data_IF_285809750916
#
_entry.id   IF_285809750916
#
_cell.length_a   1.000
_cell.length_b   1.000
_cell.length_c   1.000
_cell.angle_alpha   90.00
_cell.angle_beta   90.00
_cell.angle_gamma   90.00
#
_symmetry.space_group_name_H-M   'P 1'
#
loop_
_entity.id
_entity.type
_entity.pdbx_description
1 polymer ?
#
# COMPACT_ATOMS: atom_id res chain seq x y z
N UNK A 1 13.20 -7.12 -48.36
CA UNK A 1 13.68 -8.32 -47.61
C UNK A 1 15.04 -8.26 -46.76
N UNK A 2 14.70 -7.77 -45.06
CA UNK A 2 15.95 -7.93 -44.68
C UNK A 2 16.76 -9.50 -44.81
N UNK A 3 17.74 -8.70 -44.90
CA UNK A 3 19.16 -10.14 -44.86
C UNK A 3 19.28 -10.74 -44.01
N UNK A 4 18.56 -10.27 -42.56
CA UNK A 4 18.65 -11.39 -41.60
C UNK A 4 17.57 -11.44 -40.75
N UNK A 5 16.77 -12.12 -40.68
CA UNK A 5 15.36 -12.39 -40.26
C UNK A 5 15.35 -11.65 -38.25
N UNK A 6 14.30 -11.16 -37.91
CA UNK A 6 14.17 -10.16 -36.83
C UNK A 6 13.69 -11.42 -36.08
N UNK A 7 14.53 -11.87 -35.05
CA UNK A 7 14.11 -12.96 -33.99
C UNK A 7 13.20 -12.28 -32.83
N UNK A 8 12.00 -13.07 -32.44
CA UNK A 8 11.56 -12.06 -32.07
C UNK A 8 10.63 -13.53 -30.74
N UNK A 9 10.38 -13.28 -29.75
CA UNK A 9 10.06 -14.08 -28.79
C UNK A 9 9.01 -13.46 -27.68
N UNK A 10 8.12 -14.39 -27.83
CA UNK A 10 6.69 -14.23 -27.42
C UNK A 10 6.05 -15.11 -26.20
N UNK A 11 5.67 -14.37 -24.41
CA UNK A 11 5.24 -15.36 -23.80
C UNK A 11 4.06 -15.83 -23.73
N UNK A 12 3.24 -16.72 -24.15
CA UNK A 12 2.00 -16.53 -24.22
C UNK A 12 1.40 -16.95 -23.17
N UNK A 13 0.38 -15.86 -22.74
CA UNK A 13 -0.31 -16.71 -21.11
C UNK A 13 -1.54 -16.75 -21.67
N UNK A 14 -2.39 -18.33 -20.61
CA UNK A 14 -3.74 -18.63 -21.03
C UNK A 14 -4.55 -17.22 -20.54
N UNK A 15 -3.74 -16.55 -19.63
CA UNK A 15 -4.66 -15.12 -19.07
C UNK A 15 -4.58 -13.75 -20.10
N UNK A 16 -4.37 -14.31 -21.26
CA UNK A 16 -4.35 -13.10 -22.52
C UNK A 16 -5.53 -13.16 -23.57
N UNK A 17 -5.96 -11.75 -23.92
CA UNK A 17 -6.92 -11.74 -24.63
C UNK A 17 -6.36 -12.26 -25.95
N UNK A 18 -7.72 -13.17 -26.60
CA UNK A 18 -7.77 -14.03 -28.15
C UNK A 18 -7.33 -13.02 -28.72
N UNK A 19 -7.54 -11.92 -28.58
CA UNK A 19 -7.64 -10.91 -29.79
C UNK A 19 -5.84 -10.32 -29.85
N UNK A 20 -5.45 -10.54 -28.88
CA UNK A 20 -3.56 -10.11 -28.65
C UNK A 20 -3.09 -11.28 -29.29
N UNK A 21 -3.39 -12.47 -29.23
CA UNK A 21 -3.06 -13.66 -30.17
C UNK A 21 -3.18 -14.07 -31.12
N UNK A 22 -4.31 -13.75 -31.44
CA UNK A 22 -4.49 -13.40 -32.78
C UNK A 22 -3.45 -12.34 -33.51
N UNK A 23 -3.60 -10.80 -32.84
CA UNK A 23 -2.90 -10.06 -34.07
C UNK A 23 -1.66 -9.62 -33.39
N UNK A 24 -0.54 -10.72 -32.70
CA UNK A 24 0.76 -11.20 -32.62
C UNK A 24 0.98 -12.02 -33.78
N UNK A 25 0.08 -13.36 -34.16
CA UNK A 25 0.49 -14.12 -34.82
C UNK A 25 0.29 -13.63 -36.39
N UNK A 26 -0.54 -12.85 -36.83
CA UNK A 26 -0.68 -12.01 -37.73
C UNK A 26 0.22 -11.10 -38.25
N UNK A 27 0.47 -10.32 -37.30
CA UNK A 27 1.84 -9.37 -37.23
C UNK A 27 3.06 -9.87 -37.48
N UNK A 28 3.28 -11.32 -36.76
CA UNK A 28 4.60 -11.72 -37.13
C UNK A 28 4.45 -12.27 -38.35
N UNK A 29 3.46 -12.61 -38.94
CA UNK A 29 3.69 -13.59 -40.54
C UNK A 29 3.51 -12.30 -41.34
N UNK A 30 2.81 -10.90 -41.12
CA UNK A 30 2.77 -9.73 -42.00
C UNK A 30 4.22 -9.20 -42.28
N UNK A 31 5.16 -9.10 -40.96
CA UNK A 31 6.55 -8.71 -41.06
C UNK A 31 7.61 -9.66 -41.51
N UNK A 32 7.09 -10.96 -41.49
CA UNK A 32 8.03 -11.92 -41.67
C UNK A 32 9.32 -12.09 -40.82
N UNK A 33 8.39 -11.91 -39.61
CA UNK A 33 9.27 -12.26 -38.02
C UNK A 33 9.51 -13.51 -37.69
N UNK A 34 10.19 -14.09 -37.37
CA UNK A 34 10.98 -15.59 -36.93
C UNK A 34 10.17 -15.25 -34.69
N UNK A 35 8.97 -16.20 -35.11
CA UNK A 35 8.25 -15.93 -33.64
C UNK A 35 8.60 -17.53 -32.70
N UNK A 36 8.97 -17.28 -31.94
CA UNK A 36 9.38 -18.52 -31.17
C UNK A 36 8.17 -17.84 -29.73
N UNK A 37 7.66 -18.80 -29.58
CA UNK A 37 5.97 -19.14 -28.70
C UNK A 37 6.34 -19.95 -27.36
N UNK A 38 6.96 -18.90 -26.66
CA UNK A 38 6.92 -19.75 -24.80
C UNK A 38 6.14 -19.77 -23.72
N UNK A 39 5.81 -21.04 -23.45
CA UNK A 39 4.46 -21.41 -22.45
C UNK A 39 4.89 -21.78 -21.48
N UNK A 40 6.19 -21.49 -20.53
CA UNK A 40 6.40 -21.64 -19.31
C UNK A 40 6.49 -19.86 -18.77
N UNK A 41 6.85 -19.86 -17.29
CA UNK A 41 6.75 -18.71 -17.16
C UNK A 41 7.79 -17.78 -17.54
N UNK A 42 8.04 -16.66 -17.37
CA UNK A 42 8.89 -15.41 -18.53
C UNK A 42 10.58 -15.32 -17.41
N UNK A 43 10.34 -16.20 -16.06
CA UNK A 43 11.42 -16.37 -15.70
C UNK A 43 12.19 -17.38 -16.00
N UNK A 44 11.80 -18.80 -15.83
CA UNK A 44 12.01 -19.81 -16.41
C UNK A 44 12.84 -19.76 -18.05
N UNK A 45 11.35 -19.61 -18.10
CA UNK A 45 11.65 -19.40 -19.94
C UNK A 45 12.84 -18.43 -20.71
N UNK A 46 13.04 -17.36 -20.05
CA UNK A 46 14.36 -16.45 -20.40
C UNK A 46 15.34 -17.47 -20.39
N UNK A 47 15.53 -18.02 -19.19
CA UNK A 47 16.84 -18.73 -18.17
C UNK A 47 16.87 -19.51 -19.59
N UNK A 48 15.86 -20.37 -19.77
CA UNK A 48 16.19 -21.71 -20.81
C UNK A 48 16.76 -20.77 -21.74
N UNK A 49 16.17 -19.90 -22.51
CA UNK A 49 16.38 -19.13 -23.97
C UNK A 49 17.69 -18.77 -24.01
N UNK A 50 18.50 -18.32 -22.85
CA UNK A 50 19.56 -17.62 -22.86
C UNK A 50 20.62 -18.52 -22.66
N UNK A 51 20.40 -19.59 -22.14
CA UNK A 51 21.07 -21.48 -22.09
C UNK A 51 21.36 -21.51 -23.15
N UNK A 52 20.30 -21.89 -24.45
CA UNK A 52 20.15 -22.79 -25.57
C UNK A 52 20.86 -21.57 -26.54
N UNK A 53 20.44 -20.58 -26.60
CA UNK A 53 20.85 -19.55 -27.35
C UNK A 53 22.12 -18.34 -26.83
N UNK A 54 22.92 -18.04 -27.82
CA UNK A 54 24.15 -16.77 -27.59
C UNK A 54 23.34 -15.70 -27.45
N UNK A 55 22.26 -15.20 -26.98
CA UNK A 55 21.65 -14.02 -26.85
C UNK A 55 22.27 -13.03 -26.31
N UNK A 56 22.70 -11.93 -26.79
CA UNK A 56 23.48 -10.26 -25.62
C UNK A 56 22.68 -9.69 -25.37
N UNK A 57 21.50 -8.65 -26.35
CA UNK A 57 20.65 -7.99 -26.22
C UNK A 57 19.30 -8.23 -26.35
N UNK A 58 17.88 -7.73 -25.68
CA UNK A 58 16.71 -7.81 -26.04
C UNK A 58 15.94 -6.60 -26.31
N UNK A 59 15.77 -6.55 -27.71
CA UNK A 59 14.87 -5.27 -27.77
C UNK A 59 13.54 -5.40 -26.59
N UNK A 60 12.87 -4.12 -25.48
CA UNK A 60 11.75 -4.15 -25.43
C UNK A 60 11.06 -2.94 -25.61
N UNK A 61 9.94 -2.69 -25.33
CA UNK A 61 8.93 -2.15 -25.90
C UNK A 61 8.68 -1.33 -24.59
N UNK A 62 9.07 -1.05 -23.75
CA UNK A 62 9.43 -0.36 -22.24
C UNK A 62 9.36 1.31 -22.56
N UNK A 63 8.15 1.86 -21.72
CA UNK A 63 8.33 3.20 -21.72
C UNK A 63 8.55 3.37 -20.07
N UNK A 64 8.49 5.34 -20.34
CA UNK A 64 9.23 5.45 -18.85
C UNK A 64 7.80 5.56 -18.12
N UNK A 65 6.86 5.67 -17.99
CA UNK A 65 5.48 5.28 -17.67
C UNK A 65 5.07 4.09 -17.47
N UNK A 66 5.97 3.13 -17.97
CA UNK A 66 5.30 1.64 -17.97
C UNK A 66 5.68 1.55 -16.39
N UNK A 67 5.17 0.37 -15.62
CA UNK A 67 5.70 -0.54 -14.38
C UNK A 67 6.74 -0.59 -13.93
N UNK A 68 7.40 -1.13 -15.13
CA UNK A 68 8.64 -2.14 -14.92
C UNK A 68 10.32 -1.55 -15.21
N UNK A 69 10.20 0.31 -15.82
CA UNK A 69 10.77 0.86 -16.52
C UNK A 69 11.39 1.79 -14.84
N UNK A 70 11.27 1.36 -14.27
CA UNK A 70 12.06 2.14 -13.41
C UNK A 70 13.20 1.92 -12.79
N UNK A 71 14.39 3.05 -13.24
CA UNK A 71 15.64 2.82 -12.97
C UNK A 71 16.11 2.08 -14.01
N UNK A 72 14.99 2.05 -15.41
CA UNK A 72 16.22 1.46 -16.90
C UNK A 72 16.47 2.76 -17.16
N UNK A 73 17.56 2.68 -18.38
CA UNK A 73 18.18 3.54 -18.94
C UNK A 73 17.53 3.05 -20.56
N UNK A 74 18.38 3.48 -21.69
CA UNK A 74 17.88 3.08 -23.12
C UNK A 74 18.53 1.77 -23.48
N UNK A 75 20.10 1.50 -22.44
CA UNK A 75 20.66 0.79 -22.24
C UNK A 75 20.71 -0.29 -21.13
N UNK A 76 20.23 -0.86 -20.64
CA UNK A 76 20.44 -1.24 -19.07
C UNK A 76 20.87 -3.08 -19.15
N UNK A 77 21.55 -3.41 -18.17
CA UNK A 77 21.71 -4.80 -17.77
C UNK A 77 20.77 -5.22 -17.20
N UNK A 78 20.20 -6.52 -17.25
CA UNK A 78 18.88 -7.19 -16.38
C UNK A 78 19.11 -6.95 -14.69
N UNK A 79 18.01 -7.05 -14.32
CA UNK A 79 18.11 -7.18 -12.46
C UNK A 79 18.83 -8.10 -12.45
N UNK A 80 18.76 -7.49 -10.72
CA UNK A 80 19.79 -8.71 -9.91
C UNK A 80 19.12 -9.91 -9.77
N UNK A 81 19.29 -10.74 -9.43
CA UNK A 81 18.60 -12.32 -9.86
C UNK A 81 17.49 -12.76 -10.73
N UNK A 82 18.02 -12.02 -12.08
CA UNK A 82 17.35 -12.07 -13.85
C UNK A 82 18.32 -13.09 -14.01
N UNK A 83 18.37 -13.78 -15.30
CA UNK A 83 19.37 -14.41 -15.99
C UNK A 83 20.07 -13.06 -17.04
N UNK A 84 21.58 -12.73 -17.14
CA UNK A 84 22.16 -11.67 -17.67
C UNK A 84 21.74 -11.41 -18.99
N UNK A 85 21.51 -10.47 -19.35
CA UNK A 85 21.50 -10.26 -20.63
C UNK A 85 20.96 -8.55 -20.72
N UNK A 86 21.38 -7.77 -21.83
CA UNK A 86 21.36 -6.43 -22.39
C UNK A 86 19.73 -5.92 -22.16
N UNK A 87 19.07 -5.49 -21.72
CA UNK A 87 17.77 -4.73 -22.49
C UNK A 87 17.94 -3.23 -23.32
N UNK A 88 17.33 -3.65 -24.27
CA UNK A 88 17.52 -2.19 -25.26
C UNK A 88 16.07 -1.67 -25.50
N UNK A 89 15.86 -0.06 -24.71
CA UNK A 89 14.74 0.40 -24.90
C UNK A 89 14.36 1.24 -25.97
N UNK A 90 14.22 1.64 -27.07
CA UNK A 90 14.41 2.30 -27.95
C UNK A 90 13.50 3.60 -27.84
N UNK A 91 12.20 2.94 -27.56
CA UNK A 91 11.53 4.12 -27.17
C UNK A 91 11.04 4.23 -25.79
N UNK A 92 12.09 4.38 -25.04
CA UNK A 92 11.73 4.89 -22.94
C UNK A 92 11.32 6.28 -23.03
N UNK A 93 11.92 7.08 -23.83
CA UNK A 93 11.63 8.36 -23.47
C UNK A 93 10.08 8.54 -24.86
N UNK A 94 8.94 7.39 -24.89
CA UNK A 94 7.86 8.32 -25.82
C UNK A 94 7.03 7.81 -24.21
N UNK A 95 5.72 9.60 -24.88
CA UNK A 95 4.76 9.60 -24.42
C UNK A 95 3.50 8.66 -24.45
N UNK A 96 2.37 8.33 -23.84
CA UNK A 96 1.09 7.40 -24.59
C UNK A 96 0.68 8.33 -25.81
N UNK A 97 0.98 9.59 -26.37
CA UNK A 97 0.50 10.50 -27.21
C UNK A 97 1.64 10.14 -28.30
N UNK A 98 2.81 10.54 -27.74
CA UNK A 98 3.84 9.73 -29.04
C UNK A 98 4.00 8.37 -29.81
N UNK A 99 3.17 7.43 -29.09
CA UNK A 99 2.95 6.11 -29.17
C UNK A 99 1.45 6.17 -30.59
N UNK A 100 0.50 6.78 -30.38
CA UNK A 100 -0.84 7.05 -30.99
C UNK A 100 -0.05 7.96 -31.87
N UNK A 101 0.27 8.93 -32.14
CA UNK A 101 0.89 9.84 -32.86
C UNK A 101 1.56 8.85 -34.41
N UNK A 102 2.66 8.34 -33.60
CA UNK A 102 3.57 7.81 -34.73
C UNK A 102 2.04 6.33 -35.26
N UNK A 103 1.82 5.75 -34.46
CA UNK A 103 0.79 4.37 -35.32
C UNK A 103 0.07 5.17 -36.01
N UNK A 104 -0.64 6.36 -35.66
CA UNK A 104 -2.18 6.81 -36.37
C UNK A 104 -1.13 7.84 -37.66
N UNK A 105 0.16 8.46 -37.87
CA UNK A 105 0.21 8.55 -38.78
C UNK A 105 1.03 8.08 -39.79
N UNK A 106 2.07 6.84 -39.28
CA UNK A 106 2.49 5.78 -40.31
C UNK A 106 1.55 4.96 -40.46
N UNK A 107 0.36 5.18 -40.26
CA UNK A 107 -0.72 3.86 -40.13
C UNK A 107 -0.44 2.36 -40.10
N UNK A 108 0.15 2.45 -38.95
CA UNK A 108 1.06 0.86 -38.03
C UNK A 108 -0.96 0.42 -38.05
N UNK A 109 -1.01 -0.82 -37.57
CA UNK A 109 -1.70 -1.73 -37.34
C UNK A 109 -1.60 -1.84 -36.06
N UNK A 110 -2.83 -2.54 -35.42
CA UNK A 110 -2.75 -2.07 -33.95
C UNK A 110 -3.57 -3.48 -33.59
N UNK A 111 -4.09 -3.08 -32.31
CA UNK A 111 -4.90 -4.79 -31.51
C UNK A 111 -6.31 -3.99 -31.62
N UNK A 112 -7.38 -4.81 -32.14
CA UNK A 112 -8.64 -3.82 -32.16
C UNK A 112 -9.30 -3.71 -30.72
N UNK A 113 -8.79 -4.41 -29.92
CA UNK A 113 -9.49 -3.96 -28.11
C UNK A 113 -9.27 -2.46 -27.81
N UNK A 114 -8.25 -1.82 -28.91
CA UNK A 114 -8.09 -0.40 -28.64
C UNK A 114 -8.88 0.36 -29.28
N UNK A 115 -9.68 -0.29 -30.74
CA UNK A 115 -10.92 0.57 -30.69
C UNK A 115 -12.32 0.55 -30.42
N UNK A 116 -12.17 -0.82 -28.98
CA UNK A 116 -13.36 -0.55 -28.06
C UNK A 116 -12.89 -0.05 -26.46
N UNK A 117 -12.17 0.98 -26.31
CA UNK A 117 -11.67 1.42 -25.20
C UNK A 117 -11.17 1.10 -24.49
N UNK A 118 -10.04 0.24 -24.70
CA UNK A 118 -8.87 -0.77 -23.55
C UNK A 118 -7.82 0.24 -24.17
N UNK A 119 -7.53 1.12 -23.13
CA UNK A 119 -6.12 2.03 -23.07
C UNK A 119 -4.77 0.94 -22.39
N UNK A 120 -4.63 0.16 -21.84
CA UNK A 120 -3.80 -0.68 -21.49
C UNK A 120 -4.52 -2.35 -21.32
N UNK A 121 -3.81 -3.28 -21.93
CA UNK A 121 -4.17 -4.44 -21.98
C UNK A 121 -3.13 -6.15 -21.13
N UNK A 122 -3.60 -6.14 -20.15
CA UNK A 122 -3.06 -6.94 -19.17
C UNK A 122 -3.53 -8.64 -19.33
N UNK A 123 -4.26 -9.22 -18.25
CA UNK A 123 -4.83 -10.15 -18.00
C UNK A 123 -6.49 -9.98 -19.05
N UNK A 124 -7.19 -11.17 -18.99
CA UNK A 124 -8.58 -10.86 -18.96
C UNK A 124 -9.29 -10.62 -18.46
N UNK A 125 -8.74 -11.08 -16.78
CA UNK A 125 -9.18 -11.06 -15.35
C UNK A 125 -9.13 -9.61 -14.71
N UNK A 126 -8.02 -8.98 -15.54
CA UNK A 126 -8.07 -7.60 -14.40
C UNK A 126 -8.05 -6.27 -15.52
N UNK A 127 -8.25 -6.87 -16.70
CA UNK A 127 -8.60 -5.46 -17.96
C UNK A 127 -9.61 -5.03 -18.56
N UNK A 128 -10.52 -4.12 -18.37
CA UNK A 128 -11.67 -3.31 -18.84
C UNK A 128 -11.07 -1.95 -19.43
N UNK A 129 -11.97 -2.02 -20.97
CA UNK A 129 -12.17 -0.90 -21.16
C UNK A 129 -12.15 0.66 -19.90
N UNK A 130 -11.59 1.52 -20.60
CA UNK A 130 -11.21 2.83 -19.88
C UNK A 130 -12.52 3.63 -19.62
N UNK A 131 -12.94 3.84 -18.23
CA UNK A 131 -14.07 4.77 -18.32
C UNK A 131 -14.51 6.31 -19.23
N UNK A 132 -13.78 6.38 -19.18
CA UNK A 132 -12.64 7.90 -19.48
C UNK A 132 -13.63 8.14 -20.74
N UNK A 133 -13.20 6.70 -21.64
CA UNK A 133 -13.50 6.67 -23.06
C UNK A 133 -14.90 6.36 -23.27
N UNK A 134 -16.07 6.36 -22.27
CA UNK A 134 -17.64 5.87 -22.32
C UNK A 134 -18.62 6.73 -23.06
N UNK A 135 -19.23 6.29 -23.77
CA UNK A 135 -20.29 7.26 -24.63
C UNK A 135 -21.70 7.03 -23.52
N UNK A 136 -21.83 7.65 -23.03
CA UNK A 136 -23.15 7.95 -22.18
C UNK A 136 -24.44 8.06 -23.12
N UNK A 137 -24.63 7.09 -24.12
CA UNK A 137 -26.07 6.92 -24.87
C UNK A 137 -27.15 6.54 -24.31
N UNK A 138 -27.98 8.02 -23.83
CA UNK A 138 -29.01 7.77 -22.65
C UNK A 138 -30.69 6.75 -23.49
N UNK A 139 -30.12 5.88 -24.32
CA UNK A 139 -30.98 5.25 -25.04
C UNK A 139 -30.48 3.90 -25.51
N UNK A 140 -29.66 3.04 -25.19
CA UNK A 140 -29.04 1.92 -25.69
C UNK A 140 -28.62 1.48 -24.19
N UNK A 141 -28.82 -0.34 -23.54
CA UNK A 141 -28.24 -1.28 -22.91
C UNK A 141 -26.64 -1.31 -23.18
N UNK A 142 -26.31 -0.75 -23.88
CA UNK A 142 -24.98 -1.19 -24.37
C UNK A 142 -23.45 0.17 -24.19
N UNK A 143 -22.81 -0.25 -23.63
CA UNK A 143 -22.07 1.02 -23.20
C UNK A 143 -21.03 0.72 -24.42
N UNK A 144 -20.90 2.08 -25.09
CA UNK A 144 -20.09 2.47 -26.07
C UNK A 144 -19.08 2.74 -26.10
N UNK A 145 -17.40 2.90 -26.27
CA UNK A 145 -16.47 3.27 -25.84
C UNK A 145 -15.52 4.15 -26.72
N UNK A 146 -15.16 4.99 -27.11
CA UNK A 146 -14.32 5.61 -28.03
C UNK A 146 -12.99 5.35 -27.97
N UNK A 147 -12.00 4.85 -29.34
CA UNK A 147 -10.79 4.17 -29.14
C UNK A 147 -9.64 5.09 -28.28
N UNK A 148 -9.08 4.07 -28.21
CA UNK A 148 -7.76 4.55 -27.36
C UNK A 148 -7.12 5.58 -27.12
N UNK A 149 -6.96 6.05 -28.68
CA UNK A 149 -6.23 7.50 -28.97
C UNK A 149 -6.73 8.28 -28.68
N UNK A 150 -7.78 8.41 -28.17
CA UNK A 150 -9.00 9.10 -27.87
C UNK A 150 -8.82 9.87 -26.57
N UNK A 151 -8.28 9.25 -25.68
CA UNK A 151 -7.30 9.41 -24.33
C UNK A 151 -6.65 10.79 -24.01
N UNK A 152 -7.49 12.12 -23.38
CA UNK A 152 -7.05 12.88 -23.35
C UNK A 152 -5.54 13.14 -22.51
N UNK A 153 -5.88 11.94 -21.53
CA UNK A 153 -4.80 12.08 -20.26
C UNK A 153 -4.20 10.61 -20.65
N UNK A 154 -2.89 10.52 -20.98
CA UNK A 154 -1.89 9.54 -20.91
C UNK A 154 -1.75 8.68 -19.93
N UNK A 155 -1.64 9.73 -18.76
CA UNK A 155 -1.51 9.57 -17.36
C UNK A 155 -2.24 8.17 -16.65
N UNK A 156 -3.94 8.28 -17.16
CA UNK A 156 -4.73 7.18 -16.98
C UNK A 156 -4.96 6.34 -17.77
N UNK A 157 -3.86 5.99 -18.63
CA UNK A 157 -3.64 4.72 -19.50
C UNK A 157 -4.31 3.67 -18.83
N UNK A 158 -4.21 3.38 -17.68
CA UNK A 158 -4.01 1.85 -17.33
C UNK A 158 -5.47 2.13 -16.05
N UNK A 159 -6.38 3.51 -15.87
CA UNK A 159 -7.33 3.44 -15.35
C UNK A 159 -8.33 2.33 -15.71
N UNK A 160 -8.57 1.10 -17.05
CA UNK A 160 -9.26 0.20 -16.86
C UNK A 160 -9.08 -0.90 -16.63
N UNK A 161 -8.02 -1.21 -15.53
CA UNK A 161 -7.57 -2.25 -14.23
C UNK A 161 -8.59 -2.66 -13.44
N UNK A 162 -9.63 -3.54 -13.58
CA UNK A 162 -10.49 -4.07 -12.69
C UNK A 162 -9.80 -4.55 -11.59
N UNK A 163 -10.31 -3.80 -10.18
CA UNK A 163 -9.69 -4.01 -8.86
C UNK A 163 -9.53 -5.81 -8.39
N UNK A 164 -8.84 -6.08 -8.00
CA UNK A 164 -8.31 -7.78 -7.90
C UNK A 164 -9.26 -7.65 -6.61
N UNK A 165 -10.56 -8.54 -6.85
CA UNK A 165 -11.24 -9.32 -6.05
C UNK A 165 -11.10 -10.54 -5.76
N UNK A 166 -9.95 -10.77 -4.79
CA UNK A 166 -9.08 -12.05 -4.68
C UNK A 166 -10.20 -13.35 -4.31
N UNK A 167 -10.42 -14.22 -5.51
CA UNK A 167 -10.71 -15.12 -6.02
C UNK A 167 -10.89 -16.32 -4.16
N UNK A 168 -11.83 -16.32 -3.27
CA UNK A 168 -12.04 -17.15 -2.47
C UNK A 168 -12.56 -18.32 -3.66
N UNK A 169 -12.17 -19.46 -2.88
CA UNK A 169 -12.62 -20.98 -2.94
C UNK A 169 -13.81 -20.71 -3.17
N UNK A 170 -14.61 -21.77 -4.24
CA UNK A 170 -16.14 -21.89 -3.76
C UNK A 170 -16.13 -22.83 -2.63
N UNK A 171 -17.24 -22.85 -2.41
CA UNK A 171 -17.70 -23.68 -1.00
C UNK A 171 -19.56 -23.54 -1.81
N UNK A 172 -19.89 -24.81 -2.94
CA UNK A 172 -21.18 -24.89 -2.44
C UNK A 172 -22.33 -23.82 -1.98
N UNK A 173 -23.35 -23.45 -3.10
CA UNK A 173 -24.48 -23.19 -2.82
C UNK A 173 -25.39 -23.87 -1.93
N UNK A 174 -25.73 -23.40 -0.75
CA UNK A 174 -26.82 -24.01 0.22
C UNK A 174 -27.77 -23.63 0.26
N UNK A 175 -29.38 -23.90 0.23
CA UNK A 175 -30.50 -22.61 0.03
C UNK A 175 -30.51 -21.81 0.96
N UNK A 176 -31.29 -20.58 1.04
CA UNK A 176 -32.12 -19.91 1.92
C UNK A 176 -32.65 -20.89 2.81
N UNK A 177 -32.63 -20.36 3.99
CA UNK A 177 -33.91 -20.56 5.09
C UNK A 177 -33.64 -19.73 6.24
N UNK A 178 -34.24 -18.91 6.17
CA UNK A 178 -34.50 -17.18 7.03
C UNK A 178 -34.04 -17.72 8.51
N UNK A 179 -33.26 -17.09 9.23
CA UNK A 179 -33.05 -17.17 10.84
C UNK A 179 -32.81 -14.94 11.24
N UNK A 180 -33.58 -14.49 11.60
CA UNK A 180 -33.78 -13.15 12.43
C UNK A 180 -32.69 -13.61 12.86
N UNK A 181 -31.06 -13.60 12.98
CA UNK A 181 -30.32 -13.93 14.30
C UNK A 181 -29.82 -12.12 14.45
N UNK A 182 -30.82 -11.78 15.92
CA UNK A 182 -30.37 -10.83 16.70
C UNK A 182 -28.79 -10.47 16.57
N UNK A 183 -28.70 -9.47 16.71
CA UNK A 183 -27.62 -8.35 17.36
C UNK A 183 -26.36 -9.26 17.51
N UNK A 184 -25.46 -9.64 16.61
CA UNK A 184 -24.18 -10.09 16.90
C UNK A 184 -23.12 -9.02 17.45
N UNK A 185 -22.67 -8.66 18.35
CA UNK A 185 -21.93 -7.82 18.81
C UNK A 185 -20.86 -7.86 17.96
N UNK A 186 -20.75 -6.56 16.85
CA UNK A 186 -19.31 -6.16 16.26
C UNK A 186 -18.37 -5.44 17.19
N UNK A 187 -17.99 -5.60 18.06
CA UNK A 187 -16.93 -5.10 19.08
C UNK A 187 -15.95 -3.57 17.86
N UNK A 188 -17.03 -2.56 18.09
CA UNK A 188 -16.79 -1.60 16.99
C UNK A 188 -15.16 -0.92 17.65
N UNK A 189 -14.40 -1.60 17.71
CA UNK A 189 -12.74 -0.77 17.55
C UNK A 189 -11.59 -0.39 16.45
N UNK A 190 -11.67 0.59 15.90
CA UNK A 190 -11.25 0.87 14.70
C UNK A 190 -9.46 0.63 15.10
N UNK A 191 -8.87 -0.15 14.55
CA UNK A 191 -7.61 -0.47 14.38
C UNK A 191 -6.31 0.11 13.85
N UNK A 192 -5.48 0.73 14.85
CA UNK A 192 -4.28 1.12 13.63
C UNK A 192 -3.08 0.25 13.59
N UNK A 193 -2.13 0.48 12.77
CA UNK A 193 -0.61 0.04 13.04
C UNK A 193 0.24 1.35 12.65
N UNK A 194 1.61 1.11 13.49
CA UNK A 194 2.54 2.27 13.44
C UNK A 194 4.14 1.35 13.06
N UNK A 195 4.41 1.83 12.05
CA UNK A 195 5.67 1.32 11.04
C UNK A 195 7.13 2.39 11.07
N UNK A 196 8.01 2.16 12.51
CA UNK A 196 9.18 2.87 12.30
C UNK A 196 9.85 2.28 11.19
N UNK A 197 10.81 3.55 10.15
CA UNK A 197 11.13 2.64 9.36
C UNK A 197 13.00 3.43 9.75
N UNK A 198 13.65 2.71 9.92
CA UNK A 198 15.22 3.19 10.92
C UNK A 198 15.93 2.60 11.41
N UNK A 199 17.23 2.05 10.55
CA UNK A 199 18.42 1.41 10.85
C UNK A 199 18.69 1.66 12.47
N UNK A 200 18.84 3.30 12.61
CA UNK A 200 19.56 3.95 13.74
C UNK A 200 18.65 3.37 15.25
N UNK A 201 17.38 3.31 14.83
CA UNK A 201 15.95 2.78 15.92
C UNK A 201 16.61 1.02 16.29
N UNK A 202 16.88 0.33 15.28
CA UNK A 202 17.00 -1.65 15.35
C UNK A 202 18.84 -1.71 15.60
N UNK A 203 19.69 -0.93 15.69
CA UNK A 203 20.68 -0.42 16.47
C UNK A 203 21.25 -0.14 17.76
N UNK A 204 19.89 0.57 18.53
CA UNK A 204 20.00 0.83 19.23
C UNK A 204 21.23 2.14 19.79
N UNK A 205 20.76 2.97 18.74
CA UNK A 205 21.28 4.44 18.51
C UNK A 205 21.09 5.26 18.89
N UNK A 206 19.32 5.33 18.12
CA UNK A 206 18.24 6.10 19.16
C UNK A 206 17.29 5.52 19.41
N UNK A 207 16.30 6.20 20.11
CA UNK A 207 15.29 5.49 21.37
C UNK A 207 13.79 5.87 19.88
N UNK A 208 12.90 5.16 19.88
CA UNK A 208 11.54 5.59 19.04
C UNK A 208 11.25 6.18 20.13
N UNK A 209 10.74 7.41 20.18
CA UNK A 209 9.65 8.36 20.64
C UNK A 209 8.75 8.73 19.87
N UNK A 210 8.79 8.89 18.66
CA UNK A 210 7.53 9.06 17.98
C UNK A 210 6.20 7.82 18.12
N UNK A 211 6.90 6.66 17.75
CA UNK A 211 5.87 5.50 17.85
C UNK A 211 5.14 5.52 19.20
N UNK A 212 5.80 5.70 20.07
CA UNK A 212 5.14 5.57 21.54
C UNK A 212 4.21 6.85 21.63
N UNK A 213 4.41 7.97 21.48
CA UNK A 213 3.79 9.23 21.16
C UNK A 213 2.54 8.72 20.73
N UNK A 214 2.52 8.37 19.62
CA UNK A 214 1.39 8.08 18.34
C UNK A 214 0.18 7.16 18.81
N UNK A 215 1.14 6.12 19.51
CA UNK A 215 0.18 5.15 20.19
C UNK A 215 -0.75 5.60 21.90
N UNK A 216 -0.25 6.78 22.25
CA UNK A 216 -1.00 8.08 23.42
C UNK A 216 -1.88 8.73 22.82
N UNK A 217 -1.76 9.33 21.37
CA UNK A 217 -2.57 10.01 20.63
C UNK A 217 -3.73 9.16 20.25
N UNK A 218 -3.50 7.92 19.17
CA UNK A 218 -4.22 7.32 18.72
C UNK A 218 -5.32 6.34 19.85
N UNK A 219 -4.87 6.23 21.17
CA UNK A 219 -5.38 6.20 22.13
C UNK A 219 -6.56 7.13 22.63
N UNK A 220 -5.99 8.33 22.88
CA UNK A 220 -6.75 9.08 23.03
C UNK A 220 -7.69 9.90 22.09
N UNK A 221 -7.87 9.55 20.97
CA UNK A 221 -8.72 9.14 19.65
C UNK A 221 -9.84 8.42 19.80
N UNK A 222 -9.48 6.85 20.65
CA UNK A 222 -10.22 5.88 20.64
C UNK A 222 -9.81 4.83 19.54
N UNK A 223 -8.58 5.11 19.10
CA UNK A 223 -7.97 4.31 17.75
C UNK A 223 -7.12 3.02 18.73
N UNK A 224 -7.73 1.50 18.43
CA UNK A 224 -6.45 0.92 19.39
C UNK A 224 -5.58 0.27 18.41
N UNK A 225 -4.39 1.03 19.04
CA UNK A 225 -2.98 0.15 18.46
C UNK A 225 -2.97 -1.39 18.48
N UNK A 226 -2.97 -2.05 17.05
CA UNK A 226 -3.15 -3.28 17.20
C UNK A 226 -1.52 -4.02 16.77
N UNK A 227 -0.83 -2.75 16.42
CA UNK A 227 1.14 -3.10 16.17
C UNK A 227 1.73 -2.10 15.79
N UNK A 228 2.54 -2.68 16.36
CA UNK A 228 3.69 -1.63 15.68
C UNK A 228 4.97 -2.07 15.92
N UNK A 229 5.94 -1.97 14.30
CA UNK A 229 6.97 -2.25 14.28
C UNK A 229 7.98 -1.43 14.18
N UNK A 230 9.30 -1.75 14.14
CA UNK A 230 10.36 -1.21 13.61
C UNK A 230 10.98 -1.66 12.80
N UNK A 231 11.18 -1.47 11.39
CA UNK A 231 12.09 -2.00 10.13
C UNK A 231 12.83 -1.53 9.78
N UNK A 232 13.98 -2.38 8.82
CA UNK A 232 14.99 -1.78 8.29
C UNK A 232 15.26 -0.67 7.25
N UNK A 233 15.97 0.30 6.70
CA UNK A 233 15.52 1.34 5.64
C UNK A 233 16.21 0.40 4.42
N UNK A 234 15.48 -0.58 4.27
CA UNK A 234 15.17 -1.23 2.98
C UNK A 234 13.60 -1.35 2.15
N UNK A 235 13.41 -1.29 0.90
CA UNK A 235 12.48 -1.13 0.24
C UNK A 235 11.52 -2.27 0.39
N UNK A 236 12.04 -3.74 0.55
CA UNK A 236 11.31 -4.74 0.61
C UNK A 236 10.76 -5.11 2.34
N UNK A 237 11.75 -4.68 2.63
CA UNK A 237 11.44 -4.83 4.57
C UNK A 237 10.35 -3.73 4.55
N UNK A 238 9.90 -2.82 4.58
CA UNK A 238 9.19 -1.90 4.20
C UNK A 238 7.82 -2.02 3.72
N UNK A 239 8.23 -2.98 2.80
CA UNK A 239 6.76 -3.25 1.76
C UNK A 239 6.53 -4.46 2.26
N UNK A 240 7.32 -5.30 2.59
CA UNK A 240 6.48 -6.71 3.50
C UNK A 240 5.73 -5.91 4.99
N UNK A 241 6.08 -5.30 5.64
CA UNK A 241 5.17 -4.92 6.60
C UNK A 241 4.13 -4.08 6.42
N UNK A 242 3.99 -2.78 5.07
CA UNK A 242 2.79 -2.71 5.06
C UNK A 242 1.76 -3.16 4.16
N UNK A 243 2.38 -4.33 3.09
CA UNK A 243 1.58 -5.26 2.60
C UNK A 243 0.89 -5.80 3.32
N UNK A 244 1.47 -6.39 4.65
CA UNK A 244 0.58 -7.60 6.28
C UNK A 244 0.01 -6.45 6.69
N UNK A 245 0.29 -4.85 7.07
CA UNK A 245 -1.03 -4.37 7.46
C UNK A 245 -1.70 -3.87 7.31
N UNK A 246 -1.70 -3.12 6.07
CA UNK A 246 -2.77 -2.64 5.05
C UNK A 246 -3.87 -3.58 4.47
N UNK A 247 -4.22 -4.55 5.06
CA UNK A 247 -5.50 -5.50 4.85
C UNK A 247 -5.75 -6.02 6.47
N UNK A 248 -5.21 -5.68 7.36
CA UNK A 248 -5.61 -6.01 8.93
C UNK A 248 -6.08 -5.31 9.63
N UNK A 249 -5.11 -3.94 9.16
CA UNK A 249 -5.70 -3.10 10.48
C UNK A 249 -6.85 -1.44 9.12
N UNK A 250 -7.44 -0.78 9.88
CA UNK A 250 -8.08 0.36 9.58
C UNK A 250 -7.73 1.59 8.74
N UNK A 251 -6.29 1.54 9.64
CA UNK A 251 -5.05 2.72 8.94
C UNK A 251 -3.61 1.92 9.65
N UNK A 252 -2.72 2.97 8.93
CA UNK A 252 -1.27 2.65 8.97
C UNK A 252 -0.88 3.71 8.76
N UNK A 253 0.08 3.85 10.15
CA UNK A 253 1.20 5.10 10.04
C UNK A 253 2.30 4.83 10.02
N UNK A 254 2.96 5.50 9.22
CA UNK A 254 4.29 5.17 8.75
C UNK A 254 5.30 6.60 8.88
N UNK A 255 6.31 6.42 9.56
CA UNK A 255 7.54 7.53 9.87
C UNK A 255 8.65 7.49 9.63
N UNK A 256 9.70 7.93 9.86
CA UNK A 256 11.42 7.52 9.35
C UNK A 256 11.44 7.10 7.53
N UNK A 257 12.76 6.93 7.07
CA UNK A 257 13.08 6.82 5.94
C UNK A 257 12.23 7.90 4.94
N UNK A 258 12.33 8.94 4.81
CA UNK A 258 11.91 10.39 4.36
C UNK A 258 12.84 11.26 4.20
N UNK A 259 13.31 11.15 2.79
CA UNK A 259 14.61 12.36 3.20
C UNK A 259 15.44 12.44 1.40
N UNK A 260 16.05 12.99 0.98
CA UNK A 260 16.88 12.36 -0.21
C UNK A 260 18.21 11.13 0.02
N UNK A 261 17.87 10.94 0.61
CA UNK A 261 19.47 9.87 0.94
C UNK A 261 19.05 8.20 0.32
N UNK A 262 19.55 7.76 -0.06
CA UNK A 262 19.61 6.79 -0.21
C UNK A 262 18.95 5.16 0.75
N UNK A 263 19.04 5.65 2.18
CA UNK A 263 17.90 4.97 2.72
C UNK A 263 16.88 5.51 3.13
N UNK A 264 16.16 6.62 2.65
CA UNK A 264 15.35 7.01 2.34
C UNK A 264 13.84 6.34 1.53
N UNK A 265 13.55 5.34 1.98
CA UNK A 265 13.40 3.88 1.29
C UNK A 265 11.68 4.08 1.25
N UNK A 266 11.15 4.87 2.28
CA UNK A 266 9.52 4.63 2.85
C UNK A 266 8.62 4.67 2.09
N UNK A 267 8.35 5.52 1.18
CA UNK A 267 7.84 6.18 -0.11
C UNK A 267 7.90 4.72 -0.99
N UNK A 268 9.10 4.68 -1.33
CA UNK A 268 9.34 3.30 -2.30
C UNK A 268 9.11 1.70 -1.55
N UNK A 269 9.04 1.47 -0.23
CA UNK A 269 8.27 0.57 0.09
C UNK A 269 6.54 0.40 0.48
N UNK A 270 6.21 1.73 0.05
CA UNK A 270 4.92 2.16 0.48
C UNK A 270 4.09 1.96 -0.93
N UNK A 271 4.79 2.52 -2.32
CA UNK A 271 4.74 2.33 -3.28
C UNK A 271 4.75 0.73 -3.89
N UNK A 272 5.69 0.13 -3.48
CA UNK A 272 5.96 -1.84 -3.68
C UNK A 272 4.88 -2.46 -3.06
N UNK A 273 4.30 -1.86 -1.78
CA UNK A 273 3.40 -2.83 -1.38
C UNK A 273 2.08 -2.33 -1.83
N UNK A 274 1.94 -1.01 -2.58
CA UNK A 274 0.66 -1.77 -3.29
C UNK A 274 0.45 -1.53 -4.54
N UNK A 275 1.85 -2.25 -5.26
CA UNK A 275 2.20 -2.40 -6.49
C UNK A 275 2.10 -1.37 -7.40
N UNK A 276 2.27 -0.39 -7.40
CA UNK A 276 2.35 0.61 -8.14
C UNK A 276 3.52 1.46 -8.17
N UNK A 277 3.92 2.29 -8.95
CA UNK A 277 4.98 2.98 -9.40
C UNK A 277 5.34 4.36 -8.53
N UNK A 278 6.62 4.60 -8.62
CA UNK A 278 6.51 6.14 -8.33
C UNK A 278 7.08 7.08 -9.69
N UNK A 279 5.68 8.13 -9.40
CA UNK A 279 6.21 8.92 -10.40
C UNK A 279 6.37 10.75 -10.14
N UNK A 280 7.33 11.47 -10.54
CA UNK A 280 7.11 13.09 -9.92
C UNK A 280 5.46 13.44 -9.99
N UNK A 281 5.79 14.25 -8.70
CA UNK A 281 4.22 15.07 -8.13
C UNK A 281 4.57 16.47 -8.47
N UNK A 282 4.09 17.06 -9.07
CA UNK A 282 4.30 18.55 -9.77
C UNK A 282 3.72 19.41 -8.02
N UNK A 283 2.92 19.23 -7.35
CA UNK A 283 2.72 19.54 -6.34
C UNK A 283 2.91 19.69 -5.32
N UNK A 284 3.79 18.19 -4.68
CA UNK A 284 4.13 18.05 -3.92
C UNK A 284 6.16 18.62 -4.23
N UNK A 285 6.11 18.37 -5.67
CA UNK A 285 7.81 18.90 -5.97
C UNK A 285 7.62 20.87 -5.85
N UNK A 286 6.44 21.24 -5.60
CA UNK A 286 6.33 22.79 -5.57
C UNK A 286 6.22 23.52 -4.18
N UNK A 287 6.15 22.30 -3.61
CA UNK A 287 5.77 22.68 -1.98
C UNK A 287 7.35 22.49 -1.15
N UNK A 288 7.60 21.60 -2.26
CA UNK A 288 9.43 21.22 -1.59
C UNK A 288 10.03 22.22 -2.43
N UNK A 289 10.45 23.15 -3.69
CA UNK A 289 10.97 23.76 -4.02
C UNK A 289 10.43 25.41 -2.78
N UNK A 290 9.36 25.31 -2.10
CA UNK A 290 9.29 26.30 -1.22
C UNK A 290 9.72 26.60 -0.03
N UNK A 291 10.32 25.19 0.43
CA UNK A 291 11.22 24.74 1.72
C UNK A 291 12.71 24.70 1.30
N UNK A 292 12.60 24.06 0.44
CA UNK A 292 14.42 23.72 0.16
C UNK A 292 15.29 24.51 -0.80
N UNK A 293 14.04 25.67 -1.59
CA UNK A 293 14.74 26.87 -2.69
C UNK A 293 14.99 26.13 -4.02
N UNK A 294 16.30 26.59 -4.85
CA UNK A 294 16.66 25.74 -6.13
C UNK A 294 17.60 24.86 -6.10
N UNK A 295 17.75 24.22 -5.02
CA UNK A 295 19.24 24.22 -4.30
C UNK A 295 19.27 22.30 -5.39
N UNK A 296 18.14 21.59 -5.64
CA UNK A 296 17.97 20.31 -6.51
C UNK A 296 19.12 20.09 -7.67
N UNK A 297 20.04 19.93 -7.38
CA UNK A 297 21.17 19.59 -8.09
C UNK A 297 20.92 18.21 -8.83
N UNK A 298 20.08 18.45 -10.06
CA UNK A 298 20.14 17.45 -10.73
C UNK A 298 18.57 17.66 -11.74
N UNK A 299 18.72 16.82 -13.20
CA UNK A 299 17.47 16.98 -13.61
C UNK A 299 16.16 16.35 -12.94
N UNK A 300 15.80 15.76 -12.03
CA UNK A 300 14.53 15.36 -11.58
C UNK A 300 14.98 15.45 -10.02
N UNK A 301 14.09 15.71 -9.16
CA UNK A 301 13.72 15.86 -7.87
C UNK A 301 13.52 14.59 -6.89
N UNK A 302 13.73 13.89 -6.79
CA UNK A 302 13.92 12.30 -6.20
C UNK A 302 12.85 12.53 -4.91
N UNK A 303 12.78 13.52 -4.02
CA UNK A 303 12.02 13.50 -2.86
C UNK A 303 10.61 13.78 -3.27
N UNK A 304 10.36 14.13 -4.87
CA UNK A 304 9.28 14.27 -4.87
C UNK A 304 8.55 13.20 -6.14
N UNK A 305 8.89 11.84 -5.66
CA UNK A 305 8.51 10.74 -6.33
C UNK A 305 7.59 10.06 -5.29
N UNK A 306 6.37 10.08 -5.52
CA UNK A 306 5.34 9.82 -4.91
C UNK A 306 4.55 8.14 -5.29
N UNK A 307 3.70 7.50 -4.98
CA UNK A 307 3.32 6.67 -5.52
C UNK A 307 2.10 6.87 -6.15
N UNK A 308 2.21 6.72 -7.73
CA UNK A 308 1.62 7.17 -8.93
C UNK A 308 0.32 6.67 -8.28
N UNK A 309 -1.03 7.31 -9.00
CA UNK A 309 -2.74 6.55 -9.02
C UNK A 309 -3.36 6.67 -7.60
N UNK A 310 -2.58 6.46 -6.37
CA UNK A 310 -2.94 6.39 -5.07
C UNK A 310 -2.99 7.22 -4.15
N UNK A 311 -1.90 8.38 -4.17
CA UNK A 311 -1.55 9.12 -3.60
C UNK A 311 -2.23 10.51 -3.36
N UNK A 312 -2.78 10.77 -2.05
CA UNK A 312 -3.49 11.93 -1.94
C UNK A 312 -2.51 12.92 -0.78
N UNK A 313 -2.69 13.93 -1.07
CA UNK A 313 -1.75 15.06 -0.29
C UNK A 313 -2.69 15.92 0.45
N UNK A 314 -2.35 16.03 1.94
CA UNK A 314 -3.10 16.25 2.88
C UNK A 314 -2.73 17.75 3.19
N UNK A 315 -3.56 18.53 2.45
CA UNK A 315 -2.83 19.90 2.71
C UNK A 315 -3.18 20.71 4.03
N UNK A 316 -2.23 21.61 4.55
CA UNK A 316 -2.52 22.16 5.43
C UNK A 316 -2.11 23.79 5.73
N UNK A 317 -2.33 24.69 5.89
CA UNK A 317 -1.42 26.13 5.81
C UNK A 317 -0.53 25.84 7.09
N UNK A 318 -0.44 25.17 8.26
CA UNK A 318 0.56 25.34 8.71
C UNK A 318 1.84 24.52 8.44
N UNK A 319 1.32 23.68 8.20
CA UNK A 319 2.69 22.66 7.44
C UNK A 319 3.49 22.84 6.20
N UNK A 320 5.11 22.88 6.04
CA UNK A 320 5.65 23.31 5.19
C UNK A 320 5.51 22.28 3.55
N UNK A 321 5.24 21.48 3.80
CA UNK A 321 4.96 19.81 3.22
C UNK A 321 3.46 19.30 3.13
N UNK A 322 2.56 19.17 2.58
CA UNK A 322 1.40 18.37 3.17
C UNK A 322 1.58 16.73 3.05
N UNK A 323 1.04 16.53 4.27
CA UNK A 323 1.06 14.69 4.52
C UNK A 323 0.45 14.16 3.16
N UNK A 324 1.53 12.53 3.54
CA UNK A 324 1.38 12.00 2.24
C UNK A 324 0.83 10.56 2.46
N UNK A 325 -0.85 10.35 2.15
CA UNK A 325 -1.56 9.22 1.99
C UNK A 325 -2.02 8.33 1.09
N UNK A 326 -1.26 7.24 0.92
CA UNK A 326 -1.59 6.36 0.11
C UNK A 326 -2.32 5.71 0.54
N UNK A 327 -3.87 5.52 0.08
CA UNK A 327 -5.12 5.00 0.45
C UNK A 327 -4.90 4.72 2.57
N UNK A 328 -4.79 3.67 2.93
CA UNK A 328 -5.02 3.99 4.34
C UNK A 328 -3.97 3.80 5.13
N UNK A 329 -2.92 4.47 4.43
CA UNK A 329 -1.26 4.82 4.81
C UNK A 329 -1.19 5.49 4.80
N UNK A 330 -0.86 6.13 6.06
CA UNK A 330 -0.25 7.66 6.22
C UNK A 330 1.37 7.49 6.49
N UNK A 331 2.22 8.63 5.79
CA UNK A 331 3.43 9.11 5.91
C UNK A 331 4.33 10.17 6.82
N UNK A 332 3.97 10.27 8.52
CA UNK A 332 4.63 11.38 8.28
C UNK A 332 5.71 11.86 8.64
N UNK A 333 6.06 12.82 8.41
CA UNK A 333 7.63 13.42 7.63
C UNK A 333 8.56 13.95 8.74
N UNK A 334 8.04 13.48 10.06
CA UNK A 334 8.15 13.97 11.35
C UNK A 334 9.77 13.44 12.19
N UNK A 335 10.75 13.84 12.43
CA UNK A 335 11.69 13.56 13.16
C UNK A 335 12.26 13.77 14.59
N UNK A 336 10.67 14.56 14.52
CA UNK A 336 10.89 14.97 16.48
C UNK A 336 9.44 14.78 16.87
N UNK A 337 9.52 14.74 17.97
CA UNK A 337 7.84 14.61 18.52
C UNK A 337 7.47 16.11 18.45
N UNK A 338 8.03 17.52 18.30
CA UNK A 338 7.26 18.59 17.62
C UNK A 338 6.65 18.69 16.81
N UNK A 339 7.23 18.09 15.52
CA UNK A 339 7.08 17.92 14.29
C UNK A 339 6.01 16.99 14.13
N UNK A 340 5.85 15.44 15.00
CA UNK A 340 4.63 14.59 15.25
C UNK A 340 3.69 15.29 15.76
N UNK A 341 3.65 15.92 16.82
CA UNK A 341 2.49 17.05 17.15
C UNK A 341 2.07 17.93 16.58
N UNK A 342 2.83 18.91 15.68
CA UNK A 342 1.97 20.05 14.56
C UNK A 342 1.62 18.80 13.25
N UNK A 343 1.95 18.05 12.89
CA UNK A 343 1.54 17.17 12.19
C UNK A 343 0.35 16.37 12.38
N UNK A 344 -0.18 16.14 13.28
CA UNK A 344 -1.21 15.30 13.89
C UNK A 344 -2.11 15.80 13.98
N UNK A 345 -2.13 17.28 14.78
CA UNK A 345 -3.44 18.28 15.05
C UNK A 345 -3.75 18.93 13.46
N UNK A 346 -2.91 19.27 12.42
CA UNK A 346 -3.25 19.32 11.00
C UNK A 346 -3.92 18.22 10.63
N UNK A 347 -3.64 16.89 11.19
CA UNK A 347 -3.97 15.92 10.42
C UNK A 347 -5.49 15.85 11.29
N UNK A 348 -5.93 16.32 12.38
CA UNK A 348 -7.03 16.18 13.10
C UNK A 348 -7.77 17.12 12.45
N UNK A 349 -7.79 18.42 12.30
CA UNK A 349 -8.45 19.87 11.58
C UNK A 349 -8.60 19.78 10.03
N UNK A 350 -8.24 18.44 9.49
CA UNK A 350 -8.39 18.43 7.61
C UNK A 350 -10.16 18.06 7.87
N UNK A 351 -10.66 19.03 6.99
CA UNK A 351 -12.41 19.04 6.91
C UNK A 351 -12.72 17.53 6.19
N UNK A 352 -11.64 16.45 5.32
CA UNK A 352 -11.90 15.52 5.38
C UNK A 352 -10.99 14.22 5.97
N UNK A 353 -10.68 14.65 7.09
CA UNK A 353 -10.02 13.69 7.54
C UNK A 353 -9.91 12.57 7.65
N UNK A 354 -9.36 11.31 7.44
CA UNK A 354 -9.09 10.08 7.45
C UNK A 354 -9.20 9.29 8.76
N UNK A 355 -9.19 9.80 9.75
CA UNK A 355 -9.47 9.75 11.29
C UNK A 355 -11.04 9.67 11.73
N UNK A 356 -11.73 8.66 11.70
CA UNK A 356 -12.60 9.08 12.66
C UNK A 356 -12.68 8.96 13.76
N UNK A 357 -13.45 10.47 14.13
CA UNK A 357 -12.82 10.58 15.77
C UNK A 357 -14.30 9.91 16.53
N UNK A 358 -13.26 9.52 17.61
CA UNK A 358 -14.26 8.22 18.84
C UNK A 358 -14.49 8.54 19.83
N UNK A 359 -15.26 8.02 20.18
CA UNK A 359 -15.14 8.52 22.09
C UNK A 359 -14.14 7.60 22.64
N UNK A 360 -13.21 8.28 23.27
CA UNK A 360 -11.83 8.06 23.79
C UNK A 360 -11.90 7.29 24.79
N UNK A 361 -10.67 6.42 24.94
CA UNK A 361 -11.29 4.77 25.81
C UNK A 361 -10.81 5.82 27.38
N UNK A 362 -11.82 4.43 28.09
CA UNK A 362 -11.95 4.95 29.48
C UNK A 362 -11.02 4.05 30.09
N UNK A 363 -9.72 4.58 30.94
CA UNK A 363 -8.86 3.73 31.60
C UNK A 363 -9.14 3.70 33.12
N UNK A 364 -9.38 2.49 33.82
CA UNK A 364 -9.02 2.54 35.62
C UNK A 364 -8.31 1.60 35.56
N UNK A 365 -7.14 1.83 36.62
CA UNK A 365 -6.39 1.06 37.03
C UNK A 365 -5.98 0.88 38.50
N UNK A 366 -6.40 -0.62 38.84
CA UNK A 366 -6.18 -1.12 39.84
C UNK A 366 -4.68 -1.23 40.23
N UNK A 367 -4.00 -1.18 41.40
CA UNK A 367 -2.31 -1.75 41.95
C UNK A 367 -2.76 -3.12 42.94
N UNK A 368 -2.36 -3.56 43.18
CA UNK A 368 -2.18 -4.90 44.14
C UNK A 368 -0.80 -5.39 45.19
N UNK A 369 -0.76 -5.93 45.85
CA UNK A 369 0.44 -6.58 46.45
C UNK A 369 0.42 -8.01 45.79
N UNK A 370 -0.91 -8.62 45.85
CA UNK A 370 -0.98 -9.78 45.17
C UNK A 370 -0.03 -10.46 44.55
N UNK A 371 0.20 -11.98 44.33
CA UNK A 371 1.19 -12.10 42.95
C UNK A 371 0.62 -12.41 42.11
N UNK A 372 1.48 -12.51 40.88
CA UNK A 372 0.77 -13.03 39.44
C UNK A 372 -0.50 -14.28 39.38
N UNK A 373 0.21 -15.10 39.94
CA UNK A 373 -0.55 -16.45 40.11
C UNK A 373 -1.84 -16.23 41.09
N UNK A 374 -1.60 -15.78 42.20
CA UNK A 374 -2.92 -15.27 42.63
C UNK A 374 -4.50 -14.80 41.50
N UNK A 375 -3.50 -13.89 40.91
CA UNK A 375 -4.40 -12.96 40.23
C UNK A 375 -4.75 -13.52 38.68
N UNK A 376 -4.01 -14.40 38.57
CA UNK A 376 -4.23 -15.22 36.97
C UNK A 376 -5.28 -15.33 36.48
N UNK A 377 -5.86 -16.80 37.71
CA UNK A 377 -7.25 -17.44 37.41
C UNK A 377 -8.35 -16.51 37.08
N UNK A 378 -8.37 -15.20 37.91
CA UNK A 378 -9.93 -14.35 38.22
C UNK A 378 -9.84 -13.33 37.14
N UNK A 379 -7.98 -13.21 36.87
CA UNK A 379 -8.46 -12.24 35.64
C UNK A 379 -8.42 -12.96 34.36
N UNK A 380 -8.19 -14.31 34.08
CA UNK A 380 -8.60 -15.41 32.69
C UNK A 380 -10.35 -15.42 32.89
N UNK A 381 -10.87 -15.51 33.92
CA UNK A 381 -12.39 -15.87 34.22
C UNK A 381 -12.91 -14.16 33.92
N UNK A 382 -12.59 -13.09 34.04
CA UNK A 382 -13.13 -11.54 34.08
C UNK A 382 -12.91 -11.28 32.36
N UNK A 383 -11.64 -11.74 31.87
CA UNK A 383 -11.14 -11.64 30.26
C UNK A 383 -12.77 -12.28 29.36
N UNK A 384 -13.57 -13.21 30.09
CA UNK A 384 -14.57 -13.86 29.12
C UNK A 384 -16.09 -13.63 29.90
N UNK A 385 -15.76 -13.25 30.84
CA UNK A 385 -17.35 -12.49 31.40
C UNK A 385 -17.62 -10.54 30.70
N UNK A 386 -16.38 -10.03 30.77
CA UNK A 386 -16.04 -8.86 29.81
C UNK A 386 -15.31 -9.03 28.27
N UNK A 387 -15.75 -9.13 27.23
CA UNK A 387 -15.23 -9.53 26.02
C UNK A 387 -14.81 -8.31 25.53
N UNK A 388 -15.72 -7.31 25.62
CA UNK A 388 -15.21 -5.54 24.80
C UNK A 388 -14.55 -4.90 25.86
N UNK A 389 -13.95 -5.06 27.17
CA UNK A 389 -12.99 -3.78 28.05
C UNK A 389 -11.39 -5.05 27.63
N UNK A 390 -10.70 -4.37 27.24
CA UNK A 390 -9.41 -4.58 27.53
C UNK A 390 -8.89 -4.72 28.68
N UNK A 391 -8.86 -6.23 29.54
CA UNK A 391 -7.95 -6.25 30.44
C UNK A 391 -6.68 -6.09 30.21
N UNK A 392 -5.74 -5.08 30.16
CA UNK A 392 -4.20 -5.05 29.92
C UNK A 392 -3.57 -5.65 30.47
N UNK A 393 -2.72 -6.47 30.00
CA UNK A 393 -1.66 -7.22 31.18
C UNK A 393 -1.10 -6.60 32.36
N UNK A 394 -1.50 -7.21 33.12
CA UNK A 394 -0.92 -7.22 34.84
C UNK A 394 0.54 -6.91 34.33
N UNK A 395 1.23 -5.99 34.64
CA UNK A 395 2.63 -5.32 34.98
C UNK A 395 3.14 -4.75 36.04
N UNK A 396 4.05 -4.86 36.07
CA UNK A 396 5.02 -4.48 37.61
C UNK A 396 5.79 -3.66 37.37
N UNK A 397 5.98 -2.18 37.94
CA UNK A 397 7.33 -1.72 37.67
C UNK A 397 8.61 -2.55 38.08
N UNK A 398 8.15 -2.89 38.79
CA UNK A 398 9.47 -4.03 39.92
C UNK A 398 9.08 -5.59 39.78
N UNK A 399 10.06 -6.61 40.08
CA UNK A 399 9.54 -7.72 40.64
C UNK A 399 8.92 -8.12 42.10
N UNK A 400 9.20 -7.04 42.91
CA UNK A 400 8.88 -6.63 43.82
C UNK A 400 8.01 -5.73 44.26
N UNK A 401 7.81 -4.77 43.06
CA UNK A 401 6.43 -3.68 43.23
C UNK A 401 4.98 -4.38 43.35
N UNK A 402 4.29 -3.23 43.30
CA UNK A 402 2.85 -3.64 42.93
C UNK A 402 2.31 -4.14 41.50
N UNK A 403 1.70 -5.33 41.59
CA UNK A 403 0.88 -5.42 39.95
C UNK A 403 -0.04 -3.92 40.13
N UNK A 404 -0.19 -3.49 38.89
CA UNK A 404 -1.01 -2.72 37.97
C UNK A 404 -1.58 -3.70 36.71
N UNK A 405 -3.18 -3.27 37.35
CA UNK A 405 -4.11 -4.31 36.50
C UNK A 405 -5.17 -2.65 35.62
N UNK A 406 -5.02 -2.33 34.42
CA UNK A 406 -5.60 -1.80 33.61
C UNK A 406 -6.87 -2.35 33.00
N UNK A 407 -7.81 -1.07 33.44
CA UNK A 407 -9.44 -2.08 32.56
C UNK A 407 -9.58 -0.96 31.55
N UNK A 408 -9.60 -0.97 30.30
CA UNK A 408 -9.92 -0.29 28.96
C UNK A 408 -11.21 -0.91 28.71
N UNK A 409 -11.81 0.19 27.72
CA UNK A 409 -13.12 0.71 27.41
C UNK A 409 -13.54 1.55 26.77
N UNK A 410 -14.88 1.62 26.05
CA UNK A 410 -15.33 2.69 25.59
C UNK A 410 -16.62 3.10 26.62
N UNK A 411 -16.93 2.23 27.18
CA UNK A 411 -18.33 1.95 28.36
C UNK A 411 -17.56 2.19 29.60
N UNK A 412 -17.81 3.32 30.57
CA UNK A 412 -17.39 3.69 31.91
C UNK A 412 -18.26 2.81 32.82
N UNK A 413 -19.20 2.42 32.82
CA UNK A 413 -20.03 1.28 33.53
C UNK A 413 -19.76 0.06 33.34
N UNK A 414 -19.23 -0.38 32.38
CA UNK A 414 -18.61 -1.82 32.55
C UNK A 414 -16.97 -1.51 32.77
N UNK A 415 -16.49 -1.08 32.25
CA UNK A 415 -15.22 -0.68 32.95
C UNK A 415 -15.11 -0.74 34.66
N UNK A 416 -15.87 0.00 35.29
CA UNK A 416 -15.96 0.08 36.17
C UNK A 416 -16.68 -1.28 37.20
N UNK A 417 -17.62 -1.56 36.50
CA UNK A 417 -18.33 -2.98 36.80
C UNK A 417 -16.91 -4.28 36.90
N UNK A 418 -15.66 -4.39 36.04
CA UNK A 418 -15.14 -5.23 35.61
C UNK A 418 -14.22 -4.58 36.76
N UNK A 419 -13.54 -3.85 37.30
CA UNK A 419 -12.64 -3.61 38.20
C UNK A 419 -13.48 -3.63 39.86
N UNK A 420 -14.89 -3.47 39.63
CA UNK A 420 -15.23 -3.40 41.25
C UNK A 420 -15.44 -5.68 41.32
N UNK A 421 -15.83 -6.09 40.07
CA UNK A 421 -15.99 -7.82 39.98
C UNK A 421 -14.58 -8.71 40.57
N UNK A 422 -13.30 -7.37 39.89
CA UNK A 422 -12.31 -8.24 40.02
C UNK A 422 -12.15 -7.83 41.73
N UNK A 423 -12.27 -6.55 42.23
CA UNK A 423 -11.83 -6.15 43.85
C UNK A 423 -13.13 -6.99 44.57
N UNK A 424 -14.25 -7.67 43.99
CA UNK A 424 -14.90 -8.20 45.42
C UNK A 424 -14.50 -9.73 45.04
N UNK A 425 -13.54 -10.67 44.42
CA UNK A 425 -13.04 -12.22 44.43
C UNK A 425 -11.73 -11.55 45.34
N UNK A 426 -11.53 -10.82 45.90
CA UNK A 426 -10.48 -11.26 47.01
C UNK A 426 -10.63 -10.01 48.39
N UNK A 427 -9.90 -10.09 49.70
CA UNK A 427 -10.10 -9.61 50.51
C UNK A 427 -10.29 -8.14 50.30
N UNK A 428 -11.41 -7.46 51.34
CA UNK A 428 -11.59 -5.97 51.14
C UNK A 428 -9.95 -5.15 51.82
N UNK A 429 -9.72 -4.27 50.98
CA UNK A 429 -8.31 -3.72 50.68
C UNK A 429 -6.96 -4.19 49.59
N UNK A 430 -7.38 -5.45 49.24
CA UNK A 430 -6.16 -5.92 48.39
C UNK A 430 -6.21 -5.33 47.29
N UNK A 431 -6.85 -4.30 46.80
CA UNK A 431 -6.66 -3.47 45.61
C UNK A 431 -6.89 -2.15 46.03
N UNK A 432 -5.80 -1.19 45.62
CA UNK A 432 -5.83 0.40 45.54
C UNK A 432 -6.28 0.62 43.94
N UNK A 433 -7.21 2.21 44.34
CA UNK A 433 -6.84 2.80 42.83
C UNK A 433 -5.73 3.64 42.27
N UNK A 434 -4.84 3.77 41.29
CA UNK A 434 -3.69 4.26 41.21
C UNK A 434 -4.12 5.04 39.94
N UNK A 435 -3.85 6.05 39.72
CA UNK A 435 -4.07 7.66 38.79
C UNK A 435 -2.18 7.07 37.74
N UNK A 436 -2.51 6.65 37.09
CA UNK A 436 -1.28 7.27 36.09
C UNK A 436 -1.31 8.55 36.04
N UNK A 437 -0.52 9.29 36.45
CA UNK A 437 -0.09 10.79 35.95
C UNK A 437 0.89 10.91 34.80
#
# INVERSE_FOLDING_TARGET
MLKCPIRTIYFECPCAFPEINSFTYETAAAYDLQLEIMRSDFKSGLESLLKEKPIKAIFLGTRIGDPNAVGQEQFSPSSTGWPPFMRVNPILDWSYRDVWAFILTCKVKYCSLYDQGYTSIGSIYDTVPNALLSTADSSSTKENFKPAYMLSDGRLERAGRAKKISSKCESTHVLSNGMDNTGAHRSSFLTASIIAVGDEILFGTAEDQIGATLCQKLYATGWQVAHIAVVQNDVDSVAEEVEQRKSRDDIVFLFGGLGPLHSDVSVAGVAKAFGVCLAPDEEFEESLRHLIGDHCTGDHNELALLPEGITELLHHETLPVPLIKCRNVIIFAATNICELETQWECLLELSNTPLVQMAPFISKHLSTMLSDIETAQVISKLRMDFPDIYIAGCHRKSRAGPLIISFVGKNKIRVELAAEKLSRRFHAGAFCEFSCD
#
